data_IF_235631425838
#
_entry.id   IF_235631425838
#
_cell.length_a   1.000
_cell.length_b   1.000
_cell.length_c   1.000
_cell.angle_alpha   90.00
_cell.angle_beta   90.00
_cell.angle_gamma   90.00
#
_symmetry.space_group_name_H-M   'P 1'
#
loop_
_entity.id
_entity.type
_entity.pdbx_description
1 polymer ?
#
# COMPACT_ATOMS: atom_id res chain seq x y z
N UNK A 1 27.59 21.88 -38.49
CA UNK A 1 27.81 21.46 -37.19
C UNK A 1 26.10 22.16 -36.62
N UNK A 2 24.82 21.00 -36.78
CA UNK A 2 23.94 21.56 -36.04
C UNK A 2 23.70 21.26 -34.59
N UNK A 3 23.16 22.28 -34.05
CA UNK A 3 22.96 22.38 -32.57
C UNK A 3 21.41 21.69 -32.04
N UNK A 4 21.35 20.86 -31.43
CA UNK A 4 20.30 20.13 -31.55
C UNK A 4 19.21 21.43 -29.93
N UNK A 5 18.56 21.71 -31.00
CA UNK A 5 17.37 22.37 -30.45
C UNK A 5 16.60 22.35 -29.13
N UNK A 6 15.77 21.10 -29.16
CA UNK A 6 14.89 21.00 -28.22
C UNK A 6 14.58 18.85 -28.73
N UNK A 7 14.76 18.31 -27.34
CA UNK A 7 14.21 17.12 -27.34
C UNK A 7 13.21 16.72 -26.50
N UNK A 8 12.23 15.99 -27.12
CA UNK A 8 10.87 16.05 -26.27
C UNK A 8 10.69 14.23 -25.93
N UNK A 9 10.92 14.17 -24.92
CA UNK A 9 10.87 12.42 -24.66
C UNK A 9 9.17 12.13 -23.90
N UNK A 10 8.48 11.70 -24.45
CA UNK A 10 6.97 10.97 -24.31
C UNK A 10 6.94 9.59 -23.82
N UNK A 11 6.84 9.40 -22.47
CA UNK A 11 7.10 8.23 -22.06
C UNK A 11 5.64 7.63 -21.48
N UNK A 12 4.73 6.69 -21.92
CA UNK A 12 3.49 6.33 -21.83
C UNK A 12 3.54 4.75 -21.02
N UNK A 13 3.22 4.21 -19.95
CA UNK A 13 3.01 3.24 -19.17
C UNK A 13 1.71 2.50 -18.79
N UNK A 14 1.46 1.61 -19.23
CA UNK A 14 0.19 1.08 -19.08
C UNK A 14 0.34 -0.46 -18.22
N UNK A 15 0.18 -0.24 -17.07
CA UNK A 15 0.35 -1.75 -16.29
C UNK A 15 -0.64 -2.35 -16.22
N UNK A 16 -1.18 -3.44 -15.96
CA UNK A 16 -2.83 -4.21 -15.77
C UNK A 16 -1.76 -5.65 -14.78
N UNK A 17 -2.87 -5.63 -14.35
CA UNK A 17 -2.57 -7.14 -13.31
C UNK A 17 -3.58 -7.78 -12.56
N UNK A 18 -3.35 -9.37 -12.75
CA UNK A 18 -4.38 -10.40 -11.87
C UNK A 18 -3.46 -10.66 -10.64
N UNK A 19 -4.31 -10.91 -10.04
CA UNK A 19 -3.82 -11.66 -8.72
C UNK A 19 -4.58 -12.46 -7.66
N UNK A 20 -3.77 -13.41 -7.10
CA UNK A 20 -4.57 -14.55 -6.62
C UNK A 20 -4.08 -14.88 -4.85
N UNK A 21 -4.54 -14.51 -3.90
CA UNK A 21 -4.29 -14.95 -2.45
C UNK A 21 -5.47 -16.07 -2.02
N UNK A 22 -5.15 -16.67 -0.71
CA UNK A 22 -5.69 -16.92 -0.04
C UNK A 22 -5.92 -16.49 1.35
N UNK A 23 -7.08 -16.81 2.06
CA UNK A 23 -6.78 -16.15 3.67
C UNK A 23 -8.01 -17.44 4.43
N UNK A 24 -7.27 -17.39 5.57
CA UNK A 24 -7.67 -18.40 6.54
C UNK A 24 -7.99 -17.61 7.54
N UNK A 25 -9.25 -17.61 8.30
CA UNK A 25 -9.24 -17.47 10.07
C UNK A 25 -10.47 -18.15 10.85
N UNK A 26 -10.24 -17.96 11.98
CA UNK A 26 -11.10 -18.71 13.13
C UNK A 26 -11.20 -17.56 14.13
N UNK A 27 -12.81 -17.71 14.50
CA UNK A 27 -13.02 -16.94 15.99
C UNK A 27 -13.56 -17.51 16.85
N UNK A 28 -13.22 -17.52 17.83
CA UNK A 28 -13.72 -18.12 19.06
C UNK A 28 -14.56 -16.92 19.77
N UNK A 29 -15.33 -17.62 20.62
CA UNK A 29 -16.83 -16.65 21.22
C UNK A 29 -17.19 -17.29 22.49
N UNK A 30 -16.05 -17.25 23.46
CA UNK A 30 -16.04 -18.11 24.94
C UNK A 30 -17.41 -17.24 25.19
N UNK A 31 -17.72 -16.38 25.47
CA UNK A 31 -18.80 -15.40 25.82
C UNK A 31 -19.68 -14.75 25.17
N UNK A 32 -20.90 -14.20 25.67
CA UNK A 32 -22.02 -13.34 24.45
C UNK A 32 -21.26 -12.06 24.41
N UNK A 33 -20.04 -11.20 25.09
CA UNK A 33 -19.49 -10.41 24.88
C UNK A 33 -18.24 -10.91 24.01
N UNK A 34 -17.38 -11.58 24.55
CA UNK A 34 -16.17 -11.87 23.86
C UNK A 34 -15.79 -12.18 22.46
N UNK A 35 -15.28 -12.35 21.72
CA UNK A 35 -14.77 -12.24 20.36
C UNK A 35 -13.21 -12.53 20.34
N UNK A 36 -12.46 -13.73 20.07
CA UNK A 36 -11.21 -13.57 19.86
C UNK A 36 -10.96 -14.37 18.45
N UNK A 37 -10.51 -13.94 18.04
CA UNK A 37 -10.52 -14.14 16.48
C UNK A 37 -8.66 -14.02 16.17
N UNK A 38 -8.38 -14.87 14.86
CA UNK A 38 -7.09 -15.26 14.16
C UNK A 38 -7.15 -15.31 12.75
N UNK A 39 -6.30 -14.39 11.96
CA UNK A 39 -6.55 -14.40 10.57
C UNK A 39 -5.52 -14.77 10.32
N UNK A 40 -4.59 -15.57 9.04
CA UNK A 40 -4.07 -15.71 8.10
C UNK A 40 -3.82 -15.24 6.93
N UNK A 41 -3.18 -14.27 5.89
CA UNK A 41 -3.80 -14.23 4.35
C UNK A 41 -1.94 -14.72 4.21
N UNK A 42 -2.24 -15.51 2.90
CA UNK A 42 -0.95 -15.69 2.39
C UNK A 42 -0.57 -14.57 1.55
N UNK A 43 0.79 -14.58 1.10
CA UNK A 43 1.29 -13.78 0.00
C UNK A 43 0.04 -13.42 -1.32
N UNK A 44 -0.03 -12.67 -1.56
CA UNK A 44 -0.49 -12.11 -3.24
C UNK A 44 0.18 -12.67 -4.03
N UNK A 45 -0.01 -13.51 -5.24
CA UNK A 45 0.54 -13.48 -6.28
C UNK A 45 0.04 -12.75 -7.27
N UNK A 46 0.88 -11.51 -8.18
CA UNK A 46 0.24 -10.66 -8.65
C UNK A 46 1.43 -10.74 -9.76
N UNK A 47 0.40 -11.08 -11.41
CA UNK A 47 1.14 -10.98 -12.80
C UNK A 47 0.66 -9.88 -12.91
N UNK A 48 1.76 -8.88 -13.55
CA UNK A 48 1.50 -7.82 -14.31
C UNK A 48 1.99 -7.82 -15.89
N UNK A 49 1.15 -7.11 -16.73
CA UNK A 49 1.57 -6.79 -18.12
C UNK A 49 1.29 -5.25 -18.18
N UNK A 50 3.02 -5.02 -18.40
CA UNK A 50 2.99 -3.30 -18.84
C UNK A 50 3.55 -2.68 -20.20
N UNK A 51 2.53 -2.33 -21.06
CA UNK A 51 2.38 -1.61 -22.35
C UNK A 51 3.26 -0.38 -22.26
N UNK A 52 4.62 -0.61 -22.75
CA UNK A 52 5.26 1.09 -22.72
C UNK A 52 5.32 1.59 -23.96
N UNK A 53 5.16 2.61 -24.27
CA UNK A 53 5.36 3.49 -25.58
C UNK A 53 6.60 4.70 -24.96
N UNK A 54 7.85 4.68 -25.51
CA UNK A 54 8.48 5.73 -25.20
C UNK A 54 8.74 6.35 -27.08
N UNK A 55 8.32 7.60 -27.40
CA UNK A 55 8.40 8.44 -27.96
C UNK A 55 9.87 9.41 -28.22
N UNK A 56 11.08 9.61 -29.22
CA UNK A 56 11.98 10.50 -28.69
C UNK A 56 11.76 11.36 -29.96
N UNK A 57 11.41 12.85 -29.90
CA UNK A 57 11.50 13.37 -31.20
C UNK A 57 12.59 14.42 -30.65
N UNK A 58 13.23 14.78 -31.63
CA UNK A 58 14.40 15.63 -31.52
C UNK A 58 14.29 16.76 -33.12
N UNK A 59 14.72 18.10 -32.26
CA UNK A 59 14.53 19.25 -33.84
C UNK A 59 15.92 19.90 -33.66
N UNK A 60 16.82 20.04 -34.87
CA UNK A 60 17.58 20.32 -35.53
C UNK A 60 17.73 21.74 -35.81
N UNK A 61 18.23 22.97 -35.13
CA UNK A 61 18.11 24.53 -35.21
C UNK A 61 18.85 24.64 -37.18
N UNK A 62 18.64 23.93 -37.75
CA UNK A 62 19.03 24.00 -39.41
C UNK A 62 18.11 23.56 -40.23
N UNK A 63 17.18 22.26 -40.27
CA UNK A 63 16.35 21.56 -40.89
C UNK A 63 14.99 21.60 -40.50
N UNK A 64 14.56 21.89 -41.25
CA UNK A 64 12.45 21.40 -40.87
C UNK A 64 12.97 20.14 -40.69
N UNK A 65 13.84 19.28 -40.56
CA UNK A 65 13.38 17.62 -40.35
C UNK A 65 13.27 17.31 -38.46
N UNK A 66 12.30 16.57 -38.70
CA UNK A 66 11.85 15.53 -37.10
C UNK A 66 12.30 14.15 -37.21
N UNK A 67 13.10 14.10 -36.37
CA UNK A 67 13.72 12.50 -36.11
C UNK A 67 12.65 12.47 -35.09
N UNK A 68 12.33 10.99 -34.93
CA UNK A 68 11.11 10.35 -33.86
C UNK A 68 11.87 8.85 -33.67
N UNK A 69 11.96 8.49 -32.74
CA UNK A 69 12.30 7.17 -32.75
C UNK A 69 11.12 6.65 -31.47
N UNK A 70 10.60 5.73 -32.02
CA UNK A 70 8.88 4.88 -31.18
C UNK A 70 9.37 3.68 -30.86
N UNK A 71 9.92 3.07 -29.51
CA UNK A 71 9.85 1.69 -29.01
C UNK A 71 8.70 2.06 -28.42
N UNK A 72 8.23 0.26 -28.52
CA UNK A 72 7.04 0.10 -28.06
C UNK A 72 7.42 -1.88 -27.70
N UNK A 73 6.85 -1.36 -26.40
CA UNK A 73 7.25 -3.28 -25.82
C UNK A 73 6.27 -3.59 -24.74
N UNK A 74 6.37 -4.87 -24.05
CA UNK A 74 5.19 -5.69 -23.33
C UNK A 74 6.49 -6.35 -22.38
N UNK A 75 5.78 -6.18 -21.31
CA UNK A 75 7.21 -6.53 -20.08
C UNK A 75 6.18 -7.08 -19.24
N UNK A 76 6.56 -8.52 -18.90
CA UNK A 76 5.53 -9.13 -17.99
C UNK A 76 7.00 -9.29 -16.64
N UNK A 77 5.98 -9.50 -15.37
CA UNK A 77 6.43 -9.94 -14.10
C UNK A 77 5.47 -10.04 -13.45
N UNK A 78 6.11 -10.29 -11.74
CA UNK A 78 4.87 -10.83 -10.96
C UNK A 78 5.79 -10.41 -9.76
N UNK A 79 4.50 -9.90 -8.84
CA UNK A 79 5.01 -9.56 -7.65
C UNK A 79 4.51 -10.28 -6.68
N UNK A 80 5.18 -10.92 -5.51
CA UNK A 80 4.45 -11.32 -4.44
C UNK A 80 4.65 -10.75 -3.64
N UNK A 81 3.67 -10.48 -2.94
CA UNK A 81 2.92 -9.34 -1.83
C UNK A 81 3.55 -9.96 -0.42
N UNK A 82 3.78 -9.44 0.81
CA UNK A 82 3.98 -9.75 2.00
C UNK A 82 2.82 -10.77 2.57
N UNK A 83 2.88 -11.72 3.54
CA UNK A 83 2.42 -12.45 3.75
C UNK A 83 1.90 -11.70 5.52
N UNK A 84 0.64 -11.91 6.08
CA UNK A 84 0.31 -11.13 7.16
C UNK A 84 -0.79 -12.25 8.15
N UNK A 85 -0.36 -12.00 9.28
CA UNK A 85 -1.17 -12.47 10.45
C UNK A 85 -1.61 -11.55 11.47
N UNK A 86 -3.23 -11.76 11.87
CA UNK A 86 -4.11 -11.09 12.75
C UNK A 86 -4.21 -11.32 13.83
N UNK A 87 -4.34 -11.01 14.88
CA UNK A 87 -4.68 -11.52 16.75
C UNK A 87 -6.08 -10.85 16.36
N UNK A 88 -7.12 -10.60 16.72
CA UNK A 88 -8.01 -9.61 17.08
C UNK A 88 -8.86 -10.44 18.51
N UNK A 89 -9.29 -8.66 19.21
CA UNK A 89 -9.89 -8.93 20.62
C UNK A 89 -10.98 -7.98 20.37
N UNK A 90 -12.68 -8.81 20.33
CA UNK A 90 -13.26 -7.62 20.08
C UNK A 90 -14.77 -7.82 21.72
N UNK A 91 -14.81 -6.79 22.29
CA UNK A 91 -15.90 -7.07 23.21
C UNK A 91 -17.39 -6.42 22.46
N UNK A 92 -18.16 -6.77 22.92
CA UNK A 92 -19.67 -6.29 22.46
C UNK A 92 -20.32 -5.97 23.92
N UNK A 93 -20.30 -4.43 23.91
CA UNK A 93 -21.19 -3.33 25.11
C UNK A 93 -22.67 -3.43 25.10
N UNK A 94 -23.51 -4.69 25.56
CA UNK A 94 -24.48 -4.67 25.35
C UNK A 94 -25.71 -4.63 23.95
N UNK A 95 -26.10 -3.85 23.79
CA UNK A 95 -27.04 -3.93 22.51
C UNK A 95 -26.77 -2.77 21.96
N UNK A 96 -26.07 -1.85 22.41
CA UNK A 96 -25.37 -0.57 21.82
C UNK A 96 -23.84 -0.43 21.56
N UNK A 97 -23.24 -1.10 21.05
CA UNK A 97 -21.20 -1.44 20.44
C UNK A 97 -20.94 -1.81 20.78
N UNK A 98 -20.10 -2.19 20.04
CA UNK A 98 -18.88 -2.55 20.60
C UNK A 98 -17.29 -2.15 20.60
N UNK A 99 -16.35 -2.74 21.40
CA UNK A 99 -14.73 -2.55 21.14
C UNK A 99 -14.35 -3.23 20.54
N UNK A 100 -12.73 -3.19 20.05
CA UNK A 100 -12.29 -4.21 19.34
C UNK A 100 -10.47 -3.67 19.17
N UNK A 101 -9.70 -4.86 19.44
CA UNK A 101 -8.10 -4.53 19.25
C UNK A 101 -7.43 -5.65 18.07
N UNK A 102 -7.20 -5.37 17.45
CA UNK A 102 -6.21 -5.93 16.55
C UNK A 102 -4.84 -5.58 16.60
N UNK A 103 -4.75 -6.51 16.88
CA UNK A 103 -2.48 -6.82 16.30
C UNK A 103 -2.17 -7.89 15.10
N UNK A 104 -1.23 -6.74 14.19
CA UNK A 104 -1.03 -7.63 12.91
C UNK A 104 -0.03 -7.37 12.56
N UNK A 105 0.80 -8.18 12.62
CA UNK A 105 2.15 -9.01 12.10
C UNK A 105 2.35 -8.79 10.25
N UNK A 106 3.25 -8.33 9.50
CA UNK A 106 3.37 -8.09 8.53
C UNK A 106 4.64 -8.03 8.00
N UNK A 107 5.46 -9.27 7.14
CA UNK A 107 6.43 -9.18 6.51
C UNK A 107 6.69 -8.64 5.42
N UNK A 108 7.50 -7.85 5.25
CA UNK A 108 7.81 -6.87 4.41
C UNK A 108 9.15 -7.23 3.56
N UNK A 109 9.88 -7.79 4.07
CA UNK A 109 11.43 -8.62 3.45
C UNK A 109 10.94 -9.76 2.64
N UNK A 110 9.64 -10.55 2.93
CA UNK A 110 9.20 -11.48 2.15
C UNK A 110 8.89 -10.71 0.82
N UNK A 111 8.82 -9.91 -0.02
CA UNK A 111 8.32 -9.19 -1.02
C UNK A 111 9.09 -9.62 -1.83
N UNK A 112 8.50 -10.11 -3.34
CA UNK A 112 9.90 -10.98 -4.17
C UNK A 112 9.22 -9.93 -5.75
N UNK A 113 10.10 -9.95 -6.27
CA UNK A 113 9.88 -9.63 -8.01
C UNK A 113 9.99 -11.50 -8.40
N UNK A 114 9.55 -11.59 -9.69
CA UNK A 114 9.84 -12.81 -10.39
C UNK A 114 9.47 -12.18 -11.62
N UNK A 115 10.66 -12.22 -12.46
CA UNK A 115 10.53 -11.55 -14.18
C UNK A 115 9.77 -12.77 -15.04
N UNK A 116 10.19 -13.70 -14.55
CA UNK A 116 9.38 -14.76 -15.48
C UNK A 116 10.20 -15.23 -16.70
N UNK A 117 11.35 -15.07 -16.66
CA UNK A 117 12.66 -15.13 -17.84
C UNK A 117 13.82 -15.86 -17.80
N UNK A 118 14.03 -16.47 -18.78
CA UNK A 118 15.24 -17.54 -19.05
C UNK A 118 16.11 -17.03 -19.37
N UNK A 119 16.11 -15.54 -19.27
CA UNK A 119 17.51 -14.60 -19.81
C UNK A 119 18.63 -14.95 -18.67
N UNK A 120 20.09 -15.38 -18.23
CA UNK A 120 21.07 -15.41 -17.29
C UNK A 120 20.83 -13.85 -16.55
N UNK A 121 20.76 -12.97 -17.16
CA UNK A 121 21.21 -11.68 -16.74
C UNK A 121 20.35 -11.09 -16.34
N UNK A 122 18.80 -11.43 -16.34
CA UNK A 122 17.35 -10.86 -15.97
C UNK A 122 17.64 -11.97 -14.59
N UNK A 123 17.88 -12.91 -14.93
CA UNK A 123 17.58 -13.53 -13.36
C UNK A 123 18.70 -13.21 -11.87
N UNK A 124 19.97 -12.72 -12.98
CA UNK A 124 20.67 -12.18 -11.92
C UNK A 124 20.20 -10.58 -10.85
N UNK A 125 20.02 -10.22 -12.12
CA UNK A 125 18.97 -8.56 -11.58
C UNK A 125 17.97 -9.00 -10.84
N UNK A 126 17.22 -9.80 -10.92
CA UNK A 126 15.68 -10.43 -10.38
C UNK A 126 16.41 -10.69 -8.62
N UNK A 127 17.43 -10.90 -8.96
CA UNK A 127 17.85 -11.87 -7.76
C UNK A 127 18.77 -10.67 -6.66
N UNK A 128 19.17 -9.68 -7.20
CA UNK A 128 19.86 -8.41 -7.10
C UNK A 128 19.02 -7.32 -5.90
N UNK A 129 18.05 -7.54 -7.28
CA UNK A 129 16.68 -6.32 -6.32
C UNK A 129 15.66 -7.31 -5.30
N UNK A 130 16.09 -8.54 -5.02
CA UNK A 130 15.15 -9.51 -4.29
C UNK A 130 16.09 -9.09 -2.87
N UNK A 131 17.21 -9.13 -3.29
CA UNK A 131 18.19 -9.24 -2.12
C UNK A 131 18.45 -7.64 -1.79
N UNK A 132 18.08 -6.67 -2.30
CA UNK A 132 18.17 -5.52 -2.17
C UNK A 132 16.58 -5.07 -0.82
N UNK A 133 15.25 -5.74 -1.33
CA UNK A 133 14.22 -5.62 -0.63
C UNK A 133 14.52 -6.53 0.74
N UNK A 134 15.08 -7.46 0.48
CA UNK A 134 15.37 -8.40 1.69
C UNK A 134 15.90 -7.50 2.57
N UNK A 135 17.33 -6.67 2.57
CA UNK A 135 18.27 -5.64 3.16
C UNK A 135 17.55 -4.74 3.58
N UNK A 136 16.48 -4.21 2.74
CA UNK A 136 15.84 -2.92 3.07
C UNK A 136 14.32 -2.80 4.15
N UNK A 137 13.62 -4.05 3.32
CA UNK A 137 12.82 -4.52 4.48
C UNK A 137 12.77 -5.29 5.39
N UNK A 138 11.69 -5.20 6.58
CA UNK A 138 11.62 -6.21 7.78
C UNK A 138 10.13 -6.77 8.12
N UNK A 139 9.92 -6.93 9.19
CA UNK A 139 8.93 -6.92 9.74
C UNK A 139 8.18 -6.16 10.30
N UNK A 140 7.00 -5.52 10.42
CA UNK A 140 6.35 -4.34 11.16
C UNK A 140 5.03 -5.12 11.55
N UNK A 141 5.05 -4.64 12.96
CA UNK A 141 3.73 -5.02 14.14
C UNK A 141 2.56 -4.10 13.47
N UNK A 142 1.34 -3.94 13.35
CA UNK A 142 0.40 -3.42 13.56
C UNK A 142 -0.63 -2.93 14.59
N UNK A 143 -0.69 -2.05 15.50
CA UNK A 143 -2.10 -2.03 16.73
C UNK A 143 -2.99 -1.60 16.13
N UNK A 144 -4.34 -1.73 15.87
CA UNK A 144 -5.29 -1.41 15.93
C UNK A 144 -6.36 -1.32 16.62
N UNK A 145 -7.01 0.07 17.08
CA UNK A 145 -7.96 -0.24 18.55
C UNK A 145 -9.06 0.77 17.88
N UNK A 146 -10.12 0.50 18.10
CA UNK A 146 -11.57 0.92 17.63
C UNK A 146 -13.12 0.54 18.40
N UNK A 147 -14.06 1.48 18.28
CA UNK A 147 -15.54 1.00 18.89
C UNK A 147 -16.12 1.61 17.77
N UNK A 148 -17.84 1.00 18.39
CA UNK A 148 -18.70 1.50 17.76
C UNK A 148 -19.85 1.96 18.65
N UNK A 149 -20.36 2.96 18.69
CA UNK A 149 -21.57 2.91 19.57
C UNK A 149 -22.86 3.37 18.52
N UNK A 150 -23.78 2.48 19.02
CA UNK A 150 -25.67 2.61 18.15
C UNK A 150 -26.37 3.17 18.61
N UNK A 151 -26.67 3.99 18.90
CA UNK A 151 -28.13 5.22 19.42
C UNK A 151 -28.96 5.38 18.29
N UNK A 152 -29.87 4.31 18.44
CA UNK A 152 -30.93 3.92 17.77
C UNK A 152 -30.95 3.77 16.08
N UNK A 153 -30.75 4.90 15.05
CA UNK A 153 -30.44 4.71 13.40
C UNK A 153 -28.90 4.98 13.67
N UNK A 154 -28.67 5.91 14.52
CA UNK A 154 -27.24 7.08 14.89
C UNK A 154 -26.21 5.72 15.12
N UNK A 155 -25.01 5.68 14.30
CA UNK A 155 -23.72 4.93 14.91
C UNK A 155 -22.40 5.80 14.44
N UNK A 156 -21.96 6.17 15.53
CA UNK A 156 -20.71 6.22 15.86
C UNK A 156 -19.87 5.81 15.77
N UNK A 157 -18.41 6.13 15.21
CA UNK A 157 -17.29 5.04 15.34
C UNK A 157 -16.25 5.96 15.73
N UNK A 158 -15.32 5.42 16.36
CA UNK A 158 -14.03 5.98 16.24
C UNK A 158 -12.72 5.08 17.08
N UNK A 159 -11.64 5.28 16.15
CA UNK A 159 -10.46 4.37 16.21
C UNK A 159 -9.49 5.26 16.00
N UNK A 160 -8.18 4.12 16.52
CA UNK A 160 -6.92 4.62 16.36
C UNK A 160 -6.12 3.51 16.03
N UNK A 161 -5.03 3.82 14.75
CA UNK A 161 -4.19 2.60 14.51
C UNK A 161 -2.58 2.77 14.53
N UNK A 162 -1.83 2.26 14.41
CA UNK A 162 -0.37 2.57 14.88
C UNK A 162 0.24 1.51 13.91
N UNK A 163 0.52 1.91 12.39
CA UNK A 163 1.57 0.85 11.98
C UNK A 163 2.89 1.21 11.91
N UNK A 164 3.48 0.36 12.26
CA UNK A 164 5.09 0.00 12.48
C UNK A 164 5.26 0.23 10.98
N UNK A 165 6.58 0.88 11.28
CA UNK A 165 8.18 0.91 10.33
C UNK A 165 8.14 -0.67 9.05
N UNK A 166 7.96 -0.11 8.17
CA UNK A 166 8.28 -1.77 7.38
C UNK A 166 9.91 -2.03 7.10
N UNK A 167 10.81 -0.94 7.02
CA UNK A 167 12.21 -0.99 7.56
C UNK A 167 13.18 -1.00 8.12
N UNK A 168 13.58 -1.72 8.13
CA UNK A 168 14.93 -2.58 8.78
C UNK A 168 15.75 -1.39 9.30
N UNK A 169 15.91 -0.66 8.75
CA UNK A 169 16.85 0.33 9.72
C UNK A 169 16.85 1.95 9.47
N UNK A 170 14.73 1.53 9.44
CA UNK A 170 14.18 3.14 9.71
C UNK A 170 13.38 3.02 10.40
N UNK A 171 12.74 2.31 11.68
CA UNK A 171 12.37 1.82 12.57
C UNK A 171 11.17 3.20 13.09
N UNK A 172 11.67 4.38 13.02
CA UNK A 172 11.08 6.03 13.16
C UNK A 172 9.68 5.83 11.83
N UNK A 173 9.96 5.23 10.73
CA UNK A 173 8.63 5.59 9.88
C UNK A 173 7.53 5.04 9.59
N UNK A 174 6.85 5.21 11.35
CA UNK A 174 5.67 4.70 11.47
C UNK A 174 4.46 5.46 10.85
N UNK A 175 3.42 5.06 10.38
CA UNK A 175 2.14 5.69 10.74
C UNK A 175 1.31 5.72 11.42
N UNK A 176 0.38 6.48 12.24
CA UNK A 176 -0.62 6.71 12.64
C UNK A 176 -1.76 7.43 12.55
N UNK A 177 -3.04 6.77 12.34
CA UNK A 177 -4.06 7.13 12.04
C UNK A 177 -5.23 7.32 12.91
N UNK A 178 -5.76 8.43 13.13
CA UNK A 178 -6.59 8.91 14.09
C UNK A 178 -7.87 8.97 13.42
N UNK A 179 -9.24 8.11 13.74
CA UNK A 179 -10.27 7.62 12.47
C UNK A 179 -11.23 8.16 13.19
N UNK A 180 -12.39 8.67 12.70
CA UNK A 180 -13.75 9.19 13.47
C UNK A 180 -14.58 8.74 12.17
N UNK A 181 -16.31 8.18 12.72
CA UNK A 181 -16.89 8.17 11.48
C UNK A 181 -18.52 8.48 12.25
N UNK A 182 -19.54 8.70 11.35
CA UNK A 182 -20.77 8.82 11.45
C UNK A 182 -21.76 8.37 10.98
N UNK A 183 -22.71 7.11 11.07
CA UNK A 183 -23.71 6.50 10.11
C UNK A 183 -24.65 6.60 10.52
N UNK A 184 -25.28 6.73 9.42
CA UNK A 184 -26.80 6.23 9.74
C UNK A 184 -28.07 5.18 9.21
N UNK A 185 -28.02 4.50 9.54
CA UNK A 185 -29.04 3.38 9.69
C UNK A 185 -30.15 3.54 9.72
N UNK A 186 -30.83 3.39 8.57
CA UNK A 186 -32.05 3.31 7.96
C UNK A 186 -32.85 1.92 8.11
N UNK A 187 -34.19 2.07 7.54
CA UNK A 187 -34.62 0.24 6.69
C UNK A 187 -34.10 -0.35 6.06
N UNK A 188 -33.66 0.46 4.94
CA UNK A 188 -33.84 -0.17 3.74
C UNK A 188 -32.40 0.82 2.71
N UNK A 189 -32.08 2.09 3.56
CA UNK A 189 -30.82 3.01 3.22
C UNK A 189 -29.71 2.91 4.75
N UNK A 190 -28.73 2.72 4.22
CA UNK A 190 -27.84 3.35 5.47
C UNK A 190 -26.56 4.39 3.95
N UNK A 191 -26.31 5.26 5.31
CA UNK A 191 -25.01 6.60 4.83
C UNK A 191 -24.04 6.35 5.96
N UNK A 192 -22.83 6.32 5.65
CA UNK A 192 -21.83 6.59 6.43
C UNK A 192 -20.12 7.30 5.85
N UNK A 193 -20.34 8.42 6.74
CA UNK A 193 -19.18 9.27 6.57
C UNK A 193 -17.95 9.17 7.68
N UNK A 194 -16.78 8.64 7.19
CA UNK A 194 -15.56 8.59 7.47
C UNK A 194 -14.35 9.31 7.17
N UNK A 195 -13.64 9.80 8.67
CA UNK A 195 -12.62 10.61 8.34
C UNK A 195 -11.36 10.22 9.05
N UNK A 196 -10.41 9.79 8.04
CA UNK A 196 -9.09 9.34 8.19
C UNK A 196 -8.22 10.69 8.49
N UNK A 197 -7.18 10.67 9.68
CA UNK A 197 -6.19 11.93 10.21
C UNK A 197 -5.19 11.12 10.20
N UNK A 198 -4.50 10.87 8.81
CA UNK A 198 -3.16 10.12 9.02
C UNK A 198 -2.03 11.09 9.51
N UNK A 199 -0.73 10.97 9.84
CA UNK A 199 0.17 11.56 10.51
C UNK A 199 1.62 10.76 10.23
N UNK A 200 2.54 10.73 10.01
CA UNK A 200 3.59 9.91 9.92
C UNK A 200 4.83 10.90 9.50
N UNK A 201 6.64 10.64 10.10
CA UNK A 201 7.75 10.82 9.32
C UNK A 201 8.24 10.25 8.21
N UNK A 202 8.63 10.89 7.22
CA UNK A 202 9.24 10.45 6.01
C UNK A 202 10.65 10.77 5.94
N UNK A 203 11.57 9.98 5.94
CA UNK A 203 12.55 9.96 5.77
C UNK A 203 13.44 10.23 3.89
N UNK A 204 14.26 11.67 3.71
CA UNK A 204 13.82 11.74 2.06
C UNK A 204 15.31 11.74 2.16
N UNK A 205 16.14 11.21 1.16
CA UNK A 205 17.48 11.09 0.77
C UNK A 205 17.44 11.22 -0.97
N UNK A 206 18.15 12.54 -0.93
CA UNK A 206 17.68 12.51 -2.54
C UNK A 206 19.06 11.36 -3.70
N UNK A 207 19.45 11.72 -2.96
CA UNK A 207 20.66 10.49 -3.55
C UNK A 207 21.56 9.92 -2.61
N UNK A 208 22.13 8.56 -2.71
CA UNK A 208 22.79 7.58 -2.03
C UNK A 208 24.26 7.70 -2.97
N UNK A 209 25.78 8.13 -1.52
CA UNK A 209 26.76 7.47 -2.07
C UNK A 209 27.71 6.33 -0.95
N UNK A 210 27.84 5.74 -2.10
CA UNK A 210 28.35 4.50 -1.33
C UNK A 210 29.87 5.22 -0.25
N UNK A 211 29.71 4.73 0.85
CA UNK A 211 30.52 4.85 1.83
C UNK A 211 30.42 6.82 2.78
N UNK A 212 29.70 7.02 2.41
CA UNK A 212 29.65 8.45 2.72
C UNK A 212 27.78 8.97 2.99
N UNK A 213 27.58 9.60 4.41
CA UNK A 213 26.93 9.70 4.77
C UNK A 213 26.13 11.18 4.48
N UNK A 214 25.30 11.21 3.85
CA UNK A 214 24.44 11.99 2.76
C UNK A 214 23.77 12.90 3.86
N UNK A 215 23.09 13.73 3.56
CA UNK A 215 21.86 14.87 4.13
C UNK A 215 20.84 14.05 4.36
N UNK A 216 19.86 13.34 5.19
CA UNK A 216 18.90 13.10 5.03
C UNK A 216 17.97 14.34 5.72
N UNK A 217 16.69 14.57 4.86
CA UNK A 217 15.61 14.92 5.04
C UNK A 217 14.47 15.09 6.12
N UNK A 218 14.46 15.12 6.92
CA UNK A 218 12.73 14.38 7.64
C UNK A 218 11.56 15.61 7.36
N UNK A 219 10.52 14.70 6.78
CA UNK A 219 9.48 15.56 6.58
C UNK A 219 8.22 15.09 7.21
N UNK A 220 7.51 16.01 8.07
CA UNK A 220 6.60 15.39 8.69
C UNK A 220 5.13 15.54 7.76
N UNK A 221 4.34 14.48 7.53
CA UNK A 221 3.52 14.46 6.38
C UNK A 221 2.09 14.40 7.47
N UNK A 222 0.96 14.40 6.81
CA UNK A 222 0.24 14.65 7.41
C UNK A 222 -0.95 15.07 6.27
N UNK A 223 -1.77 13.78 6.35
CA UNK A 223 -3.46 13.44 5.24
C UNK A 223 -4.33 13.71 5.88
N UNK A 224 -5.60 14.03 5.37
CA UNK A 224 -6.70 13.74 5.54
C UNK A 224 -7.64 13.32 4.47
N UNK A 225 -8.08 12.42 5.03
CA UNK A 225 -9.19 11.35 3.80
C UNK A 225 -10.88 11.41 4.30
N UNK A 226 -11.24 12.03 3.90
CA UNK A 226 -13.12 11.87 3.95
C UNK A 226 -13.72 10.86 2.94
N UNK A 227 -14.50 9.75 3.51
CA UNK A 227 -15.06 8.82 1.99
C UNK A 227 -16.92 8.90 3.06
N UNK A 228 -17.47 9.11 1.93
CA UNK A 228 -18.66 8.83 2.30
C UNK A 228 -19.22 8.11 1.38
N UNK A 229 -20.11 6.89 2.30
CA UNK A 229 -20.82 5.73 1.07
C UNK A 229 -21.87 6.00 1.78
N UNK A 230 -22.89 4.92 0.58
CA UNK A 230 -24.27 4.98 0.43
C UNK A 230 -24.77 3.99 0.17
N UNK A 231 -25.44 3.08 0.83
CA UNK A 231 -25.84 1.41 0.43
C UNK A 231 -27.74 1.79 0.28
N UNK A 232 -28.14 0.51 -0.09
CA UNK A 232 -29.59 0.66 -0.17
C UNK A 232 -29.70 -1.05 0.10
N UNK A 233 -30.86 -1.08 1.04
CA UNK A 233 -30.99 -3.20 1.28
C UNK A 233 -32.62 -3.33 0.59
N UNK A 234 -32.50 -4.29 0.09
CA UNK A 234 -33.57 -4.49 -0.44
C UNK A 234 -34.09 -6.02 -0.06
#
# INVERSE_FOLDING_TARGET
MAILAILTCLDEIHASGTGINAKFGATFIPTNYLRIGVAAHTPTYISFEDVYSTSLTTHLDNSNDTYGDDDYGIYTYALVTPWRVTGSLGSILGKNGFVNADIEFVNYGSTRYNFNSSDANEIEYENFINSQIETAYGSAVNIKVGGELALNMLRLRAGYALYGSPFKNLNKQGRQNITGGIGLRGKNIYADLALVHSFYERYYQPYNLENITVPTAVINTTNNNAVLTVGFTF
#
